data_IF_659477599968
#
_entry.id   IF_659477599968
#
_cell.length_a   1.000
_cell.length_b   1.000
_cell.length_c   1.000
_cell.angle_alpha   90.00
_cell.angle_beta   90.00
_cell.angle_gamma   90.00
#
_symmetry.space_group_name_H-M   'P 1'
#
loop_
_entity.id
_entity.type
_entity.pdbx_description
1 polymer ?
#
# COMPACT_ATOMS: atom_id res chain seq x y z
N UNK A 1 2.86 24.10 -9.06
CA UNK A 1 1.72 23.63 -8.75
C UNK A 1 0.43 24.86 -8.42
N UNK A 2 -0.44 24.99 -8.95
CA UNK A 2 -1.17 25.88 -8.31
C UNK A 2 -1.91 25.66 -7.24
N UNK A 3 -2.76 26.42 -6.51
CA UNK A 3 -3.53 25.94 -4.68
C UNK A 3 -4.67 25.22 -5.18
N UNK A 4 -5.44 25.36 -6.67
CA UNK A 4 -6.12 24.55 -6.97
C UNK A 4 -6.22 23.35 -7.31
N UNK A 5 -4.54 23.36 -7.86
CA UNK A 5 -4.30 21.58 -8.56
C UNK A 5 -3.77 20.81 -7.24
N UNK A 6 -3.52 21.22 -6.30
CA UNK A 6 -2.98 20.97 -4.79
C UNK A 6 -4.31 20.70 -4.36
N UNK A 7 -5.38 21.52 -4.31
CA UNK A 7 -6.65 20.57 -3.28
C UNK A 7 -7.20 19.76 -4.33
N UNK A 8 -7.19 19.83 -5.75
CA UNK A 8 -7.97 18.92 -6.36
C UNK A 8 -7.32 17.21 -6.17
N UNK A 9 -5.66 17.38 -6.44
CA UNK A 9 -5.18 16.12 -5.86
C UNK A 9 -5.30 15.25 -4.39
N UNK A 10 -5.14 16.65 -3.82
CA UNK A 10 -5.75 15.96 -2.02
C UNK A 10 -6.97 15.66 -2.02
N UNK A 11 -8.08 16.13 -2.69
CA UNK A 11 -9.40 15.13 -2.61
C UNK A 11 -9.20 14.06 -3.59
N UNK A 12 -9.18 13.74 -4.79
CA UNK A 12 -8.75 12.51 -5.50
C UNK A 12 -7.84 11.55 -4.70
N UNK A 13 -7.32 12.29 -3.74
CA UNK A 13 -5.98 11.32 -2.75
C UNK A 13 -7.34 10.79 -1.45
N UNK A 14 -8.18 12.05 -1.13
CA UNK A 14 -8.96 11.07 -0.18
C UNK A 14 -10.03 10.02 -0.75
N UNK A 15 -10.46 10.25 -1.66
CA UNK A 15 -11.48 9.93 -2.65
C UNK A 15 -10.72 8.24 -2.41
N UNK A 16 -9.78 8.39 -3.22
CA UNK A 16 -9.66 6.88 -3.47
C UNK A 16 -9.12 5.78 -2.02
N UNK A 17 -8.79 6.73 -1.06
CA UNK A 17 -8.67 6.05 0.30
C UNK A 17 -10.22 5.72 0.98
N UNK A 18 -10.86 6.53 0.82
CA UNK A 18 -12.56 5.96 1.28
C UNK A 18 -12.86 4.90 0.42
N UNK A 19 -12.62 4.67 -0.85
CA UNK A 19 -13.01 3.82 -1.72
C UNK A 19 -12.17 2.14 -1.42
N UNK A 20 -11.42 2.74 -0.93
CA UNK A 20 -10.42 0.89 -0.43
C UNK A 20 -10.85 0.91 0.88
N UNK A 21 -11.06 1.37 1.59
CA UNK A 21 -11.44 1.29 3.20
C UNK A 21 -13.10 0.82 2.72
N UNK A 22 -13.72 1.00 1.96
CA UNK A 22 -14.66 0.36 1.59
C UNK A 22 -14.50 -0.66 1.50
N UNK A 23 -13.86 -1.25 0.18
CA UNK A 23 -13.16 -2.22 -0.26
C UNK A 23 -12.81 -3.01 1.40
N UNK A 24 -12.22 -2.76 2.13
CA UNK A 24 -11.85 -3.73 2.98
C UNK A 24 -13.13 -3.96 3.99
N UNK A 25 -14.24 -3.58 3.58
CA UNK A 25 -15.69 -4.06 4.90
C UNK A 25 -15.59 -5.07 4.43
N UNK A 26 -15.65 -5.77 3.34
CA UNK A 26 -16.44 -6.93 2.90
C UNK A 26 -15.16 -8.16 2.55
N UNK A 27 -15.77 -9.63 2.48
CA UNK A 27 -15.22 -11.05 1.74
C UNK A 27 -14.91 -10.39 0.31
N UNK A 28 -15.88 -9.79 -0.63
CA UNK A 28 -15.84 -9.92 -1.92
C UNK A 28 -15.11 -8.48 -2.49
N UNK A 29 -14.93 -7.41 -1.59
CA UNK A 29 -14.15 -6.36 -1.08
C UNK A 29 -12.99 -7.15 -1.25
N UNK A 30 -12.57 -8.00 -0.71
CA UNK A 30 -11.43 -8.24 -0.08
C UNK A 30 -10.72 -8.79 -1.69
N UNK A 31 -11.26 -9.64 -2.19
CA UNK A 31 -11.05 -10.77 -3.59
C UNK A 31 -10.76 -9.25 -4.47
N UNK A 32 -11.09 -8.77 -4.95
CA UNK A 32 -11.14 -7.22 -5.32
C UNK A 32 -10.19 -6.26 -4.87
N UNK A 33 -9.72 -5.87 -3.79
CA UNK A 33 -8.43 -5.43 -2.94
C UNK A 33 -6.99 -6.13 -3.55
N UNK A 34 -7.23 -7.63 -3.18
CA UNK A 34 -6.24 -8.64 -3.72
C UNK A 34 -5.66 -8.61 -5.40
N UNK A 35 -7.13 -8.87 -5.84
CA UNK A 35 -6.56 -8.36 -7.18
C UNK A 35 -5.73 -7.37 -8.15
N UNK A 36 -6.53 -6.06 -7.34
CA UNK A 36 -5.89 -4.79 -7.37
C UNK A 36 -4.42 -5.02 -7.23
N UNK A 37 -4.06 -5.34 -6.11
CA UNK A 37 -2.47 -5.31 -5.73
C UNK A 37 -1.79 -6.72 -6.54
N UNK A 38 -1.99 -7.68 -6.83
CA UNK A 38 -1.78 -8.61 -7.91
C UNK A 38 -1.22 -8.15 -9.03
N UNK A 39 -2.38 -7.35 -9.77
CA UNK A 39 -2.11 -6.17 -11.03
C UNK A 39 -0.93 -5.41 -10.90
N UNK A 40 -0.42 -4.07 -9.47
CA UNK A 40 0.18 -3.56 -9.67
C UNK A 40 2.03 -4.39 -9.19
N UNK A 41 1.45 -5.44 -8.77
CA UNK A 41 2.83 -6.39 -8.25
C UNK A 41 3.49 -7.31 -9.86
N UNK A 42 2.12 -7.33 -10.34
CA UNK A 42 2.36 -7.75 -11.93
C UNK A 42 3.22 -6.58 -12.86
N UNK A 43 2.73 -5.23 -12.72
CA UNK A 43 3.28 -4.33 -13.39
C UNK A 43 4.60 -3.50 -12.81
N UNK A 44 5.24 -4.19 -11.42
CA UNK A 44 6.11 -4.02 -11.16
C UNK A 44 7.24 -4.93 -11.73
N UNK A 45 6.63 -6.21 -11.76
CA UNK A 45 7.67 -7.41 -12.46
C UNK A 45 7.95 -6.76 -13.94
N UNK A 46 7.25 -6.38 -14.49
CA UNK A 46 7.39 -6.18 -15.84
C UNK A 46 8.56 -5.12 -15.81
N UNK A 47 8.77 -4.36 -15.07
CA UNK A 47 9.95 -3.29 -15.51
C UNK A 47 11.54 -3.96 -15.54
N UNK A 48 12.06 -3.80 -16.49
CA UNK A 48 13.49 -4.37 -16.80
C UNK A 48 14.25 -4.24 -15.77
N UNK A 49 14.62 -2.24 -15.79
CA UNK A 49 15.40 -1.39 -14.64
C UNK A 49 15.28 -1.69 -13.15
N UNK A 50 15.91 -1.92 -12.74
CA UNK A 50 16.08 -1.70 -10.61
C UNK A 50 15.56 -0.20 -10.68
N UNK A 51 16.45 0.68 -11.53
CA UNK A 51 15.83 2.35 -10.54
C UNK A 51 14.37 2.75 -11.36
N UNK A 52 13.98 1.84 -12.12
CA UNK A 52 12.66 2.01 -12.28
C UNK A 52 11.51 1.32 -11.37
N UNK A 53 12.08 0.22 -11.85
CA UNK A 53 10.83 -0.52 -10.17
C UNK A 53 11.34 -0.03 -8.88
N UNK A 54 12.65 0.67 -8.27
CA UNK A 54 12.71 1.25 -7.36
C UNK A 54 11.66 2.43 -7.22
N UNK A 55 11.85 3.16 -7.96
CA UNK A 55 11.13 4.39 -8.06
C UNK A 55 9.49 4.06 -8.64
N UNK A 56 9.50 3.10 -8.90
CA UNK A 56 7.76 2.81 -8.60
C UNK A 56 7.12 2.09 -7.69
N UNK A 57 7.89 1.52 -6.89
CA UNK A 57 8.07 1.16 -5.44
C UNK A 57 7.54 2.63 -4.54
N UNK A 58 8.83 3.76 -4.84
CA UNK A 58 9.01 4.55 -4.22
C UNK A 58 7.37 5.57 -4.20
N UNK A 59 7.29 5.36 -5.38
CA UNK A 59 6.49 6.91 -6.41
C UNK A 59 5.13 6.68 -6.45
N UNK A 60 4.85 4.92 -6.42
CA UNK A 60 3.77 4.66 -6.79
C UNK A 60 3.05 3.48 -5.73
N UNK A 61 3.85 2.15 -5.57
CA UNK A 61 3.16 1.61 -4.71
C UNK A 61 3.08 1.88 -3.52
N UNK A 62 4.16 2.79 -2.86
CA UNK A 62 3.95 3.16 -1.40
C UNK A 62 2.81 4.23 -1.55
N UNK A 63 3.18 5.07 -1.74
CA UNK A 63 1.67 6.22 -1.55
C UNK A 63 0.23 5.81 -1.81
N UNK A 64 0.45 4.57 -2.81
CA UNK A 64 -1.02 3.92 -3.01
C UNK A 64 -1.64 3.01 -1.62
N UNK A 65 -0.42 2.08 -1.36
CA UNK A 65 -0.95 1.27 -0.66
C UNK A 65 -0.59 1.22 0.91
N UNK A 66 0.37 2.32 1.46
CA UNK A 66 0.64 2.80 2.90
C UNK A 66 -0.49 2.72 3.85
N UNK A 67 -1.75 3.46 3.01
CA UNK A 67 -3.17 4.05 3.48
C UNK A 67 -3.69 2.62 4.39
N UNK A 68 -3.49 1.84 3.06
CA UNK A 68 -4.32 0.36 3.30
C UNK A 68 -3.68 -0.22 4.24
N UNK A 69 -2.62 -0.17 4.97
CA UNK A 69 -2.00 -1.09 5.81
C UNK A 69 -2.38 -0.50 6.90
N UNK A 70 -1.92 0.84 7.15
CA UNK A 70 -2.44 1.37 8.14
C UNK A 70 -3.33 1.27 8.23
N UNK A 71 -4.39 1.63 7.73
CA UNK A 71 -5.83 0.85 8.12
C UNK A 71 -6.03 0.04 8.81
N UNK A 72 -5.00 -1.20 7.96
CA UNK A 72 -5.10 -2.98 8.61
C UNK A 72 -4.74 -2.93 10.13
N UNK A 73 -3.67 -1.88 9.96
CA UNK A 73 -2.99 -2.17 11.30
C UNK A 73 -3.77 -1.62 12.53
N UNK A 74 -4.43 -0.45 12.57
CA UNK A 74 -5.41 0.39 12.92
C UNK A 74 -6.36 -0.54 13.85
N UNK A 75 -7.21 -1.57 12.63
CA UNK A 75 -8.08 -2.32 12.81
C UNK A 75 -8.05 -2.85 14.26
N UNK A 76 -6.69 -3.81 14.06
CA UNK A 76 -6.41 -4.55 15.09
C UNK A 76 -6.90 -5.90 14.55
N UNK A 77 -6.84 -6.32 13.10
CA UNK A 77 -7.29 -7.38 12.75
C UNK A 77 -5.87 -8.54 12.51
N UNK A 78 -6.56 -9.44 12.95
CA UNK A 78 -5.39 -10.56 13.23
C UNK A 78 -5.65 -11.73 11.80
N UNK A 79 -5.36 -11.24 10.87
CA UNK A 79 -5.03 -12.36 9.45
C UNK A 79 -4.04 -12.04 8.78
N UNK A 80 -3.77 -12.90 8.18
CA UNK A 80 -2.76 -12.55 6.93
C UNK A 80 -3.48 -11.56 6.04
N UNK A 81 -2.43 -10.40 5.78
CA UNK A 81 -2.72 -9.21 5.23
C UNK A 81 -1.60 -8.92 4.06
N UNK A 82 -1.92 -9.44 2.92
CA UNK A 82 -1.03 -9.35 1.41
C UNK A 82 -0.51 -8.15 1.79
N UNK A 83 -1.41 -6.88 1.72
CA UNK A 83 -1.16 -5.63 1.74
C UNK A 83 0.12 -4.98 2.28
N UNK A 84 0.03 -5.55 3.72
CA UNK A 84 0.65 -5.55 4.59
C UNK A 84 2.26 -6.00 4.18
N UNK A 85 2.32 -7.54 4.15
CA UNK A 85 3.38 -8.20 4.05
C UNK A 85 3.99 -7.14 2.40
N UNK A 86 3.30 -6.88 1.52
CA UNK A 86 4.30 -5.98 0.60
C UNK A 86 4.31 -5.03 0.52
N UNK A 87 3.98 -3.84 1.24
CA UNK A 87 4.29 -2.97 2.31
C UNK A 87 5.46 -2.91 2.75
N UNK A 88 5.70 -3.72 3.52
CA UNK A 88 7.18 -4.17 4.47
C UNK A 88 8.30 -4.27 3.45
N UNK A 89 8.04 -5.20 2.66
CA UNK A 89 9.29 -5.62 1.51
C UNK A 89 9.50 -4.24 0.80
N UNK A 90 8.60 -3.55 0.14
CA UNK A 90 8.92 -1.89 -0.24
C UNK A 90 9.18 -1.09 0.67
N UNK A 91 9.12 -0.96 1.76
CA UNK A 91 9.85 -0.01 2.55
C UNK A 91 11.39 -0.77 2.67
N UNK A 92 11.41 -2.07 2.94
CA UNK A 92 13.11 -2.20 3.09
C UNK A 92 13.69 -1.93 1.88
N UNK A 93 12.97 -2.11 0.82
CA UNK A 93 13.84 -1.87 -0.70
C UNK A 93 13.67 -0.97 -1.13
N UNK A 94 13.30 0.42 -0.70
CA UNK A 94 13.68 1.85 -0.82
C UNK A 94 14.01 2.59 0.33
N UNK A 95 14.41 1.96 1.29
CA UNK A 95 15.29 2.55 2.47
C UNK A 95 15.07 3.11 3.46
N UNK A 96 13.43 2.68 3.73
CA UNK A 96 12.73 3.43 5.27
C UNK A 96 12.81 1.75 5.74
N UNK A 97 14.05 1.77 6.48
CA UNK A 97 14.21 0.66 7.47
C UNK A 97 13.38 0.51 8.65
N UNK A 98 13.28 1.80 9.42
CA UNK A 98 12.95 2.19 10.28
C UNK A 98 11.29 1.71 10.50
N UNK A 99 10.10 2.75 9.71
CA UNK A 99 8.96 1.94 9.52
C UNK A 99 9.31 0.49 9.01
N UNK A 100 9.63 -0.11 8.20
CA UNK A 100 9.95 -1.49 7.90
C UNK A 100 9.95 -2.31 8.74
N UNK A 101 11.05 -1.94 9.69
CA UNK A 101 11.57 -2.97 11.34
C UNK A 101 9.85 -2.87 12.01
N UNK A 102 9.56 -1.83 12.21
CA UNK A 102 8.22 -1.05 13.23
C UNK A 102 6.74 -2.36 12.91
N UNK A 103 7.01 -1.90 11.44
CA UNK A 103 5.84 -2.96 10.72
C UNK A 103 5.94 -4.45 10.61
N UNK A 104 7.19 -4.53 10.45
CA UNK A 104 7.74 -6.53 10.75
C UNK A 104 7.31 -7.06 11.83
N UNK A 105 7.58 -6.50 12.75
CA UNK A 105 7.31 -6.48 14.18
C UNK A 105 6.17 -6.85 14.44
N UNK A 106 4.89 -6.02 14.36
CA UNK A 106 3.68 -5.62 14.39
C UNK A 106 3.02 -7.14 13.67
N UNK A 107 3.39 -7.59 12.32
CA UNK A 107 3.21 -8.28 11.57
C UNK A 107 3.36 -9.66 12.28
N UNK A 108 4.50 -9.90 13.10
CA UNK A 108 5.00 -11.11 13.52
C UNK A 108 4.27 -11.29 14.72
N UNK A 109 4.05 -10.39 15.53
CA UNK A 109 2.66 -10.61 16.91
C UNK A 109 1.62 -10.44 16.58
N UNK A 110 1.03 -10.27 15.60
CA UNK A 110 -0.10 -10.74 15.32
C UNK A 110 -0.31 -12.01 14.27
N UNK A 111 0.73 -12.81 13.94
CA UNK A 111 1.31 -13.73 13.07
C UNK A 111 1.36 -14.99 14.06
#
# INVERSE_FOLDING_TARGET
MTPCQRHRAKIRTQEALERREALTASPVSFHLLRAELDRDVARLRSLPVREERLAFKRDILLPRWLPVAERYIAGGKRHACPVLVYCIIWLFDTGDLSRALDWADIAISEG
#
